data_IF_811323330847
#
_entry.id   IF_811323330847
#
_cell.length_a   1.000
_cell.length_b   1.000
_cell.length_c   1.000
_cell.angle_alpha   90.00
_cell.angle_beta   90.00
_cell.angle_gamma   90.00
#
_symmetry.space_group_name_H-M   'P 1'
#
loop_
_entity.id
_entity.type
_entity.pdbx_description
1 polymer ?
#
# COMPACT_ATOMS: atom_id res chain seq x y z
N UNK A 1 13.51 -8.19 -50.40
CA UNK A 1 13.97 -7.42 -49.62
C UNK A 1 13.52 -6.26 -49.31
N UNK A 2 13.36 -5.64 -50.36
CA UNK A 2 12.34 -4.12 -50.03
C UNK A 2 11.55 -4.28 -48.55
N UNK A 3 10.25 -4.96 -48.81
CA UNK A 3 9.80 -5.73 -47.72
C UNK A 3 10.28 -5.30 -46.95
N UNK A 4 11.40 -6.07 -46.71
CA UNK A 4 11.74 -5.88 -44.88
C UNK A 4 12.35 -4.74 -44.42
N UNK A 5 12.84 -4.00 -45.48
CA UNK A 5 13.50 -2.29 -45.07
C UNK A 5 12.29 -1.42 -44.64
N UNK A 6 11.42 -1.64 -45.60
CA UNK A 6 9.89 -0.89 -45.63
C UNK A 6 9.59 -1.16 -43.97
N UNK A 7 9.55 -1.92 -43.32
CA UNK A 7 9.22 -2.81 -42.19
C UNK A 7 10.17 -2.11 -40.99
N UNK A 8 11.48 -2.19 -41.34
CA UNK A 8 12.47 -1.79 -40.32
C UNK A 8 12.80 -0.09 -40.08
N UNK A 9 12.05 0.37 -41.28
CA UNK A 9 11.76 1.79 -41.39
C UNK A 9 10.81 2.34 -40.64
N UNK A 10 9.56 1.94 -40.53
CA UNK A 10 8.55 1.96 -39.68
C UNK A 10 8.68 1.50 -38.26
N UNK A 11 9.28 0.74 -37.60
CA UNK A 11 9.46 0.13 -36.36
C UNK A 11 10.67 1.42 -36.28
N UNK A 12 11.57 1.82 -36.65
CA UNK A 12 12.98 2.23 -36.18
C UNK A 12 12.49 4.06 -35.84
N UNK A 13 11.68 4.38 -36.39
CA UNK A 13 11.72 6.21 -36.29
C UNK A 13 9.79 6.94 -36.23
N UNK A 14 8.95 5.90 -36.10
CA UNK A 14 7.96 6.71 -35.59
C UNK A 14 7.35 6.10 -34.67
N UNK A 15 7.39 5.69 -34.11
CA UNK A 15 6.61 4.43 -32.33
C UNK A 15 7.36 5.88 -31.49
N UNK A 16 8.95 6.13 -31.40
CA UNK A 16 9.05 6.65 -30.46
C UNK A 16 9.00 8.16 -30.49
N UNK A 17 8.43 9.02 -31.75
CA UNK A 17 7.97 10.52 -32.02
C UNK A 17 6.07 10.37 -31.88
N UNK A 18 5.84 9.55 -31.90
CA UNK A 18 4.34 9.34 -31.68
C UNK A 18 4.00 9.22 -30.04
N UNK A 19 5.07 8.82 -29.43
CA UNK A 19 4.72 8.62 -28.16
C UNK A 19 5.44 9.72 -27.18
N UNK A 20 6.37 10.54 -27.60
CA UNK A 20 6.69 11.71 -27.19
C UNK A 20 5.63 12.81 -27.55
N UNK A 21 5.27 12.75 -28.33
CA UNK A 21 4.08 14.03 -28.67
C UNK A 21 2.64 13.74 -27.82
N UNK A 22 2.20 12.32 -27.23
CA UNK A 22 0.86 12.14 -26.78
C UNK A 22 1.59 12.28 -24.89
N UNK A 23 2.63 12.49 -24.44
CA UNK A 23 2.79 12.84 -23.07
C UNK A 23 3.10 14.50 -23.00
N UNK A 24 3.17 15.44 -23.68
CA UNK A 24 2.07 16.68 -23.31
C UNK A 24 1.28 16.65 -22.42
N UNK A 25 0.88 16.51 -21.78
CA UNK A 25 0.20 17.02 -20.60
C UNK A 25 -0.05 16.29 -19.28
N UNK A 26 1.12 16.73 -18.42
CA UNK A 26 1.72 17.01 -17.29
C UNK A 26 2.08 17.98 -16.66
N UNK A 27 1.83 19.62 -17.05
CA UNK A 27 2.54 20.64 -16.40
C UNK A 27 1.86 20.04 -15.12
N UNK A 28 2.64 20.01 -14.04
CA UNK A 28 2.29 20.28 -12.91
C UNK A 28 3.39 21.25 -12.08
N UNK A 29 2.84 22.10 -11.64
CA UNK A 29 4.35 23.34 -11.42
C UNK A 29 4.91 22.95 -9.97
N UNK A 30 6.01 23.76 -10.04
CA UNK A 30 6.82 23.10 -8.66
C UNK A 30 6.02 23.81 -7.33
N UNK A 31 5.56 22.80 -6.42
CA UNK A 31 5.41 23.01 -5.39
C UNK A 31 6.86 22.61 -4.43
N UNK A 32 7.60 23.97 -3.90
CA UNK A 32 8.89 24.52 -3.45
C UNK A 32 8.61 23.76 -1.51
N UNK A 33 9.52 22.25 -2.14
CA UNK A 33 10.31 21.77 -0.52
C UNK A 33 10.47 22.79 0.96
N UNK A 34 10.01 23.13 1.48
CA UNK A 34 10.29 23.42 3.13
C UNK A 34 10.11 22.04 4.02
N UNK A 35 11.33 21.82 4.34
CA UNK A 35 11.72 20.41 5.22
C UNK A 35 11.04 21.09 6.38
N UNK A 36 9.74 20.31 6.36
CA UNK A 36 9.22 20.34 7.88
C UNK A 36 8.82 19.25 8.29
N UNK A 37 9.17 18.46 9.66
CA UNK A 37 8.42 16.93 9.71
C UNK A 37 6.56 17.46 9.19
N UNK A 38 6.03 16.79 8.03
CA UNK A 38 4.75 16.93 8.03
C UNK A 38 4.11 15.90 8.99
N UNK A 39 3.78 16.08 10.51
CA UNK A 39 2.57 15.51 11.05
C UNK A 39 1.81 15.79 10.03
N UNK A 40 1.43 14.76 9.16
CA UNK A 40 0.21 14.33 8.24
C UNK A 40 -1.12 14.41 9.38
N UNK A 41 -2.10 15.32 9.66
CA UNK A 41 -3.12 15.61 9.59
C UNK A 41 -3.94 14.27 9.15
N UNK A 42 -4.25 13.32 9.96
CA UNK A 42 -5.29 12.21 9.17
C UNK A 42 -6.56 12.54 9.31
N UNK A 43 -6.99 12.07 8.23
CA UNK A 43 -8.27 11.95 7.51
C UNK A 43 -9.52 11.90 8.85
N UNK A 44 -10.45 12.22 8.94
CA UNK A 44 -11.27 12.17 9.60
C UNK A 44 -11.98 10.63 9.61
N UNK A 45 -12.16 10.28 8.16
CA UNK A 45 -12.41 8.44 8.50
C UNK A 45 -11.77 7.59 8.95
N UNK A 46 -10.54 8.15 8.72
CA UNK A 46 -9.20 7.25 8.84
C UNK A 46 -9.10 7.17 10.87
N UNK A 47 -9.55 8.84 11.39
CA UNK A 47 -9.20 8.64 12.53
C UNK A 47 -10.45 8.17 13.22
N UNK A 48 -11.36 7.74 12.25
CA UNK A 48 -13.03 7.19 13.40
C UNK A 48 -12.74 5.57 13.03
N UNK A 49 -12.24 5.37 11.96
CA UNK A 49 -11.76 4.20 11.70
C UNK A 49 -10.82 3.34 12.73
N UNK A 50 -9.81 3.87 13.02
CA UNK A 50 -8.56 3.56 14.27
C UNK A 50 -9.50 3.71 15.52
N UNK A 51 -10.27 5.03 15.99
CA UNK A 51 -10.96 4.21 16.92
C UNK A 51 -12.43 3.45 17.36
N UNK A 52 -12.53 2.84 16.05
CA UNK A 52 -13.72 1.97 16.18
C UNK A 52 -12.66 0.40 16.29
N UNK A 53 -11.75 0.66 15.47
CA UNK A 53 -10.65 -1.26 16.05
C UNK A 53 -10.33 -1.13 17.16
N UNK A 54 -10.26 0.27 17.45
CA UNK A 54 -9.46 -0.11 19.05
C UNK A 54 -10.57 -0.43 20.01
N UNK A 55 -11.88 -0.34 19.89
CA UNK A 55 -12.91 -0.43 20.61
C UNK A 55 -13.27 -2.08 20.44
N UNK A 56 -13.05 -2.68 19.36
CA UNK A 56 -13.34 -3.80 18.96
C UNK A 56 -12.77 -5.03 19.71
N UNK A 57 -13.80 -6.30 19.84
CA UNK A 57 -13.01 -7.67 20.21
C UNK A 57 -12.37 -8.53 19.23
N UNK A 58 -11.82 -9.01 19.60
CA UNK A 58 -11.03 -9.77 18.20
C UNK A 58 -12.16 -10.83 17.95
N UNK A 59 -12.52 -11.32 18.66
CA UNK A 59 -13.43 -12.19 18.34
C UNK A 59 -14.92 -12.69 17.37
N UNK A 60 -15.18 -10.93 17.58
CA UNK A 60 -16.59 -10.85 16.87
C UNK A 60 -16.31 -10.54 15.69
N UNK A 61 -15.34 -10.37 14.98
CA UNK A 61 -15.18 -10.35 13.39
C UNK A 61 -13.54 -11.25 12.15
N UNK A 62 -13.68 -11.35 11.29
CA UNK A 62 -12.66 -12.15 11.01
C UNK A 62 -11.40 -11.60 10.71
N UNK A 63 -11.02 -9.98 10.91
CA UNK A 63 -9.66 -9.69 11.26
C UNK A 63 -9.86 -8.57 12.09
N UNK A 64 -8.92 -8.20 12.60
CA UNK A 64 -8.54 -7.02 13.95
C UNK A 64 -7.18 -6.34 13.33
N UNK A 65 -6.50 -5.46 13.10
CA UNK A 65 -5.26 -5.00 13.33
C UNK A 65 -5.25 -3.60 13.89
N UNK A 66 -4.78 -3.30 14.63
CA UNK A 66 -4.08 -2.41 15.50
C UNK A 66 -2.94 -2.18 15.59
N UNK A 67 -2.26 -0.65 15.00
CA UNK A 67 -1.19 0.13 14.72
C UNK A 67 -0.08 -0.86 14.49
N UNK A 68 0.06 -1.93 13.58
CA UNK A 68 0.32 -2.95 13.16
C UNK A 68 1.64 -2.11 12.15
N UNK A 69 2.78 -2.77 12.59
CA UNK A 69 3.57 -1.69 12.12
C UNK A 69 4.75 -2.87 11.41
N UNK A 70 5.78 -2.63 10.32
CA UNK A 70 7.04 -3.76 9.58
C UNK A 70 8.26 -3.00 9.58
N UNK A 71 9.14 -3.60 10.48
CA UNK A 71 10.72 -2.66 9.86
C UNK A 71 11.55 -3.95 9.54
N UNK A 72 12.19 -3.46 8.70
CA UNK A 72 13.48 -4.06 7.50
C UNK A 72 14.65 -3.61 8.07
N UNK A 73 15.54 -3.72 9.21
CA UNK A 73 16.25 -3.25 9.73
C UNK A 73 16.06 -1.65 9.65
N UNK A 74 16.48 -0.90 9.61
CA UNK A 74 16.09 0.72 9.14
C UNK A 74 14.88 0.99 8.55
N UNK A 75 14.73 0.32 7.79
CA UNK A 75 13.29 0.92 6.92
C UNK A 75 12.10 0.09 7.32
N UNK A 76 11.45 1.20 7.94
CA UNK A 76 9.42 0.81 8.15
C UNK A 76 8.80 0.86 6.52
N UNK A 77 8.64 -0.30 6.51
CA UNK A 77 7.56 -0.70 5.18
C UNK A 77 6.03 -0.55 5.61
N UNK A 78 5.92 -0.31 7.15
CA UNK A 78 4.37 0.01 7.64
C UNK A 78 4.47 0.47 8.88
N UNK A 79 3.68 1.44 9.01
CA UNK A 79 3.70 2.24 10.14
C UNK A 79 2.66 2.91 10.65
N UNK A 80 2.12 1.52 11.02
CA UNK A 80 0.80 1.66 12.32
C UNK A 80 -0.73 1.86 11.88
N UNK A 81 -0.46 0.74 10.77
CA UNK A 81 -2.19 0.09 10.02
C UNK A 81 -3.02 0.25 11.18
N UNK A 82 -4.34 0.67 10.54
CA UNK A 82 -5.56 0.19 11.71
C UNK A 82 -6.70 0.15 10.79
N UNK A 83 -7.51 -1.21 10.70
CA UNK A 83 -8.18 -1.50 10.05
C UNK A 83 -8.81 -2.98 10.52
N UNK A 84 -10.05 -3.40 9.83
CA UNK A 84 -10.98 -4.63 10.49
C UNK A 84 -11.67 -5.03 9.10
N UNK A 85 -11.89 -6.49 8.97
CA UNK A 85 -12.84 -7.05 7.70
C UNK A 85 -13.31 -7.92 8.39
N UNK A 86 -15.04 -7.87 8.42
CA UNK A 86 -16.17 -8.62 8.70
C UNK A 86 -16.00 -10.08 8.20
N UNK A 87 -17.06 -11.16 9.09
CA UNK A 87 -17.11 -12.37 7.81
C UNK A 87 -17.57 -12.28 6.93
N UNK A 88 -16.94 -12.51 5.66
CA UNK A 88 -17.65 -12.48 4.20
C UNK A 88 -17.28 -10.80 3.73
N UNK A 89 -16.54 -10.11 4.11
CA UNK A 89 -16.23 -8.80 3.30
C UNK A 89 -14.85 -9.21 2.44
N UNK A 90 -14.81 -8.57 1.31
CA UNK A 90 -14.13 -8.89 0.49
C UNK A 90 -12.82 -7.23 0.80
N UNK A 91 -11.98 -7.72 1.05
CA UNK A 91 -10.99 -6.38 1.92
C UNK A 91 -9.83 -6.43 1.00
N UNK A 92 -9.39 -5.52 0.41
CA UNK A 92 -8.34 -5.18 -0.46
C UNK A 92 -7.47 -3.88 -0.16
N UNK A 93 -5.78 -4.25 0.26
CA UNK A 93 -5.13 -2.85 -0.30
C UNK A 93 -4.67 -2.20 -1.43
N UNK A 94 -4.67 -0.87 -1.66
CA UNK A 94 -4.57 -0.33 -2.66
C UNK A 94 -3.43 0.48 -2.38
N UNK A 95 -3.13 0.91 -3.29
CA UNK A 95 -1.48 2.31 -3.36
C UNK A 95 -0.28 1.86 -4.18
N UNK A 96 0.70 2.54 -4.35
CA UNK A 96 2.07 2.66 -5.01
C UNK A 96 2.66 1.25 -4.30
N UNK A 97 3.72 0.93 -5.60
CA UNK A 97 4.89 0.24 -4.97
C UNK A 97 5.24 1.16 -3.81
N UNK A 98 5.44 -0.14 -2.88
CA UNK A 98 6.49 0.05 -1.74
C UNK A 98 5.71 0.94 -1.03
N UNK A 99 4.15 0.86 -0.66
CA UNK A 99 3.24 1.45 0.23
C UNK A 99 3.23 0.68 1.75
N UNK A 100 3.68 -0.66 1.10
CA UNK A 100 3.42 -1.44 2.58
C UNK A 100 2.70 -2.49 2.35
N UNK A 101 1.55 -2.89 1.44
CA UNK A 101 0.45 -3.50 1.11
C UNK A 101 0.97 -5.29 1.48
N UNK A 102 2.17 -5.49 0.41
CA UNK A 102 2.62 -7.32 0.80
C UNK A 102 2.63 -7.37 2.22
N UNK A 103 4.09 -6.25 2.47
CA UNK A 103 4.27 -6.55 3.90
C UNK A 103 3.22 -6.83 5.08
N UNK A 104 2.08 -5.79 4.49
CA UNK A 104 0.92 -6.17 5.71
C UNK A 104 0.49 -7.39 5.15
N UNK A 105 0.04 -7.84 4.30
CA UNK A 105 -0.21 -9.49 4.30
C UNK A 105 0.09 -10.29 4.43
N UNK A 106 1.77 -10.15 4.44
CA UNK A 106 2.98 -11.10 5.08
C UNK A 106 2.75 -11.00 6.54
N UNK A 107 2.60 -10.08 7.15
CA UNK A 107 2.62 -10.54 8.51
C UNK A 107 0.98 -10.98 8.97
N UNK A 108 -0.28 -10.43 8.45
CA UNK A 108 -1.28 -11.45 8.62
C UNK A 108 -1.74 -12.77 8.44
N UNK A 109 -0.30 -13.15 7.20
CA UNK A 109 -0.80 -14.75 6.83
C UNK A 109 0.59 -15.10 7.74
N UNK A 110 1.29 -14.88 8.60
CA UNK A 110 2.19 -14.98 9.69
C UNK A 110 3.47 -15.70 8.96
N UNK A 111 3.49 -15.29 7.75
CA UNK A 111 4.94 -15.46 6.29
C UNK A 111 5.90 -14.81 7.54
N UNK A 112 5.29 -13.37 7.86
CA UNK A 112 6.84 -12.88 8.70
C UNK A 112 5.98 -11.80 9.72
N UNK A 113 7.03 -12.02 10.25
CA UNK A 113 7.25 -11.35 12.54
C UNK A 113 6.90 -10.28 11.88
N UNK A 114 5.18 -9.87 12.84
CA UNK A 114 5.31 -8.36 13.15
C UNK A 114 6.18 -7.68 14.13
N UNK A 115 6.64 -6.02 13.67
CA UNK A 115 7.38 -5.50 14.44
C UNK A 115 7.28 -4.84 15.96
N UNK A 116 5.44 -4.38 15.79
CA UNK A 116 4.82 -3.74 16.38
C UNK A 116 3.70 -4.08 16.03
N UNK A 117 2.64 -3.57 17.19
CA UNK A 117 1.15 -3.84 17.34
C UNK A 117 0.11 -5.42 17.37
N UNK A 118 -0.69 -5.16 16.94
CA UNK A 118 -1.44 -6.68 16.90
C UNK A 118 -2.66 -6.85 15.55
N UNK A 119 -2.05 -8.06 15.03
CA UNK A 119 -3.27 -8.70 14.53
C UNK A 119 -3.89 -9.96 14.58
N UNK A 120 -4.91 -10.08 14.77
CA UNK A 120 -5.64 -11.15 14.96
C UNK A 120 -6.62 -11.87 13.54
N UNK A 121 -6.72 -12.54 13.63
CA UNK A 121 -7.74 -13.89 12.53
C UNK A 121 -8.33 -14.43 13.10
N UNK A 122 -9.50 -14.23 12.86
CA UNK A 122 -10.90 -15.61 13.68
C UNK A 122 -10.59 -15.33 14.92
N UNK A 123 -10.19 -14.34 15.63
CA UNK A 123 -10.19 -14.18 16.94
C UNK A 123 -8.99 -14.65 17.78
N UNK A 124 -8.11 -14.97 16.80
CA UNK A 124 -6.19 -15.65 17.08
C UNK A 124 -5.64 -14.50 16.79
N UNK A 125 -4.20 -14.47 17.56
CA UNK A 125 -3.11 -13.46 17.90
C UNK A 125 -2.30 -14.02 16.95
N UNK A 126 -1.99 -13.44 16.04
CA UNK A 126 -0.80 -13.40 14.65
C UNK A 126 0.40 -13.26 15.24
N UNK A 127 0.64 -13.02 16.49
CA UNK A 127 2.89 -13.29 17.27
C UNK A 127 2.78 -14.35 18.10
N UNK A 128 1.60 -14.74 18.44
CA UNK A 128 1.39 -15.86 19.86
C UNK A 128 0.50 -17.24 19.43
N UNK A 129 -0.46 -17.18 18.59
CA UNK A 129 -1.35 -18.08 18.65
C UNK A 129 -1.09 -18.75 17.31
N UNK A 130 -0.45 -18.98 16.40
CA UNK A 130 -0.60 -19.80 15.34
C UNK A 130 0.44 -20.78 15.51
#
# INVERSE_FOLDING_TARGET
FLYWILLVLIELGWVAVAFAMLSSCCKSAPKSGSSTPRESVEDSDVIEEKSKVLGMQPSSTAVVVRDLQKKYGTFHAVRGVNFYASKGDCFGLLGVNGAGKTSTFRMLTAETSVSSGEAFLAGFNVNNEW
#
